data_IF_716499803981
#
_entry.id   IF_716499803981
#
_cell.length_a   1.000
_cell.length_b   1.000
_cell.length_c   1.000
_cell.angle_alpha   90.00
_cell.angle_beta   90.00
_cell.angle_gamma   90.00
#
_symmetry.space_group_name_H-M   'P 1'
#
loop_
_entity.id
_entity.type
_entity.pdbx_description
1 polymer ?
#
# COMPACT_ATOMS: atom_id res chain seq x y z
N UNK A 1 21.92 35.60 -16.19
CA UNK A 1 22.55 36.21 -15.20
C UNK A 1 22.18 35.47 -13.64
N UNK A 2 23.09 34.44 -13.19
CA UNK A 2 22.69 33.43 -12.34
C UNK A 2 23.63 34.26 -10.94
N UNK A 3 23.17 33.63 -9.51
CA UNK A 3 23.58 34.19 -8.01
C UNK A 3 24.62 33.95 -8.40
N UNK A 4 26.14 32.89 -9.25
CA UNK A 4 26.88 32.92 -9.06
C UNK A 4 28.30 34.18 -9.74
N UNK A 5 27.27 34.91 -10.71
CA UNK A 5 27.66 36.43 -11.01
C UNK A 5 27.80 36.74 -10.20
N UNK A 6 27.00 37.21 -9.18
CA UNK A 6 27.28 38.26 -8.30
C UNK A 6 28.60 37.97 -7.17
N UNK A 7 29.08 36.43 -6.79
CA UNK A 7 29.73 36.41 -6.41
C UNK A 7 31.32 36.56 -6.83
N UNK A 8 31.54 36.83 -7.96
CA UNK A 8 32.96 37.51 -9.00
C UNK A 8 32.85 38.74 -8.76
N UNK A 9 32.46 39.43 -8.07
CA UNK A 9 32.60 41.15 -7.72
C UNK A 9 32.39 41.86 -8.84
N UNK A 10 31.22 41.68 -9.87
CA UNK A 10 30.42 42.44 -10.79
C UNK A 10 29.51 42.95 -10.18
N UNK A 11 28.71 43.94 -10.48
CA UNK A 11 27.69 44.64 -10.34
C UNK A 11 26.36 44.61 -9.74
N UNK A 12 25.88 45.20 -8.34
CA UNK A 12 24.53 44.85 -7.95
C UNK A 12 23.65 44.24 -8.77
N UNK A 13 22.92 43.31 -8.37
CA UNK A 13 21.34 42.93 -9.22
C UNK A 13 20.64 44.26 -9.90
N UNK A 14 21.06 45.42 -8.93
CA UNK A 14 20.06 46.40 -9.32
C UNK A 14 21.13 47.09 -10.42
N UNK A 15 21.86 46.84 -10.12
CA UNK A 15 22.57 47.73 -11.24
C UNK A 15 22.75 47.39 -12.84
N UNK A 16 22.73 45.85 -12.42
CA UNK A 16 22.69 44.96 -13.49
C UNK A 16 21.45 45.40 -14.19
N UNK A 17 20.41 45.13 -13.66
CA UNK A 17 18.65 44.99 -13.94
C UNK A 17 18.74 46.42 -14.86
N UNK A 18 19.09 47.59 -14.30
CA UNK A 18 18.95 49.62 -14.74
C UNK A 18 19.97 49.40 -16.60
N UNK A 19 20.89 48.53 -15.85
CA UNK A 19 21.53 48.56 -17.59
C UNK A 19 20.80 47.82 -18.51
N UNK A 20 19.99 47.10 -18.49
CA UNK A 20 19.10 46.75 -19.80
C UNK A 20 17.39 47.40 -19.40
N UNK A 21 17.48 48.69 -18.94
CA UNK A 21 15.77 48.92 -19.01
C UNK A 21 14.85 48.28 -17.91
N UNK A 22 15.31 47.60 -16.85
CA UNK A 22 14.45 46.46 -16.28
C UNK A 22 14.28 47.25 -14.51
N UNK A 23 13.71 47.07 -14.32
CA UNK A 23 13.16 47.87 -12.91
C UNK A 23 13.29 46.03 -11.83
N UNK A 24 14.19 46.14 -10.39
CA UNK A 24 14.93 45.01 -9.84
C UNK A 24 13.94 44.39 -9.90
N UNK A 25 12.54 44.54 -9.31
CA UNK A 25 11.21 43.65 -9.26
C UNK A 25 10.69 42.87 -10.33
N UNK A 26 10.91 43.13 -11.67
CA UNK A 26 11.29 42.44 -12.98
C UNK A 26 11.27 41.29 -12.54
N UNK A 27 12.80 41.31 -12.06
CA UNK A 27 13.73 39.58 -12.33
C UNK A 27 13.42 38.79 -11.24
N UNK A 28 12.58 39.33 -10.23
CA UNK A 28 12.28 38.46 -8.96
C UNK A 28 10.81 37.87 -9.09
N UNK A 29 9.63 38.90 -10.35
CA UNK A 29 8.55 38.38 -10.61
C UNK A 29 8.98 37.10 -11.80
N UNK A 30 9.48 37.67 -12.45
CA UNK A 30 9.66 36.68 -13.65
C UNK A 30 10.78 35.18 -12.98
N UNK A 31 11.16 35.49 -11.69
CA UNK A 31 11.54 33.72 -10.94
C UNK A 31 10.17 33.17 -10.38
N UNK A 32 9.43 33.93 -9.65
CA UNK A 32 8.04 33.59 -9.08
C UNK A 32 7.32 33.18 -9.63
N UNK A 33 7.23 33.43 -11.61
CA UNK A 33 6.79 33.11 -12.05
C UNK A 33 7.36 31.47 -12.87
N UNK A 34 8.59 31.90 -13.18
CA UNK A 34 9.03 30.13 -13.28
C UNK A 34 8.66 29.14 -12.51
N UNK A 35 8.78 29.81 -10.79
CA UNK A 35 8.60 28.54 -10.00
C UNK A 35 7.14 28.38 -9.98
N UNK A 36 5.92 29.17 -9.90
CA UNK A 36 4.45 28.96 -10.05
C UNK A 36 4.12 27.71 -11.14
N UNK A 37 4.52 28.36 -12.32
CA UNK A 37 4.79 26.82 -13.46
C UNK A 37 5.27 26.08 -13.34
N UNK A 38 6.40 25.58 -12.70
CA UNK A 38 7.17 24.30 -12.46
C UNK A 38 5.99 23.94 -10.92
N UNK A 39 6.04 24.42 -10.43
CA UNK A 39 4.90 23.68 -8.91
C UNK A 39 3.41 23.25 -9.74
N UNK A 40 3.01 24.04 -10.76
CA UNK A 40 1.56 23.56 -11.31
C UNK A 40 1.95 22.46 -11.77
N UNK A 41 3.12 22.27 -12.93
CA UNK A 41 3.86 20.84 -13.56
C UNK A 41 3.52 19.64 -12.73
N UNK A 42 4.04 20.14 -11.77
CA UNK A 42 4.49 19.08 -10.49
C UNK A 42 2.93 18.18 -10.23
N UNK A 43 2.00 19.55 -9.78
CA UNK A 43 0.74 19.16 -9.25
C UNK A 43 0.27 18.30 -10.37
N UNK A 44 -0.18 18.90 -11.46
CA UNK A 44 -0.72 17.74 -12.50
C UNK A 44 -0.16 16.88 -12.78
N UNK A 45 1.21 16.59 -12.47
CA UNK A 45 1.51 15.19 -12.49
C UNK A 45 1.41 13.94 -11.56
N UNK A 46 1.80 15.09 -10.30
CA UNK A 46 1.06 14.21 -8.92
C UNK A 46 -0.82 13.11 -9.11
N UNK A 47 -1.25 14.84 -9.78
CA UNK A 47 -3.02 14.72 -9.37
C UNK A 47 -3.06 13.12 -10.59
N UNK A 48 -2.65 12.75 -11.72
CA UNK A 48 -2.71 12.14 -12.91
C UNK A 48 -2.53 10.60 -11.91
N UNK A 49 -1.08 10.58 -11.09
CA UNK A 49 -0.83 9.24 -10.51
C UNK A 49 -1.91 9.28 -9.49
N UNK A 50 -2.50 9.44 -9.10
CA UNK A 50 -3.50 9.77 -7.70
C UNK A 50 -4.68 9.29 -8.25
N UNK A 51 -4.88 9.12 -8.85
CA UNK A 51 -6.28 8.82 -9.76
C UNK A 51 -6.28 7.20 -9.56
N UNK A 52 -4.90 6.73 -9.71
CA UNK A 52 -4.69 5.12 -9.62
C UNK A 52 -4.36 4.65 -8.01
N UNK A 53 -3.42 5.63 -7.33
CA UNK A 53 -2.66 5.40 -6.10
C UNK A 53 -3.42 7.22 -5.29
N UNK A 54 -4.40 6.87 -4.93
CA UNK A 54 -4.82 8.13 -4.12
C UNK A 54 -4.02 8.88 -3.30
N UNK A 55 -3.28 7.98 -2.04
CA UNK A 55 -2.48 8.06 -0.84
C UNK A 55 -1.62 8.10 -1.07
N UNK A 56 -0.85 7.68 -2.30
CA UNK A 56 0.65 7.75 -2.29
C UNK A 56 2.14 8.34 -1.19
N UNK A 57 2.18 8.05 -0.76
CA UNK A 57 3.19 8.79 0.11
C UNK A 57 4.22 9.70 -0.93
N UNK A 58 5.09 10.62 -0.14
CA UNK A 58 6.36 11.62 -1.09
C UNK A 58 7.28 10.68 -1.71
N UNK A 59 7.77 9.75 -0.79
CA UNK A 59 9.12 8.85 -1.06
C UNK A 59 8.88 8.00 -2.34
N UNK A 60 7.38 6.83 -2.88
CA UNK A 60 7.23 6.63 -3.43
C UNK A 60 6.97 7.29 -4.55
N UNK A 61 6.37 8.38 -3.93
CA UNK A 61 5.86 9.14 -5.48
C UNK A 61 7.08 9.59 -5.95
N UNK A 62 8.45 10.28 -5.75
CA UNK A 62 9.46 10.26 -6.17
C UNK A 62 10.04 9.33 -7.38
N UNK A 63 10.02 7.96 -6.48
CA UNK A 63 10.24 6.69 -7.77
C UNK A 63 9.34 6.45 -8.70
N UNK A 64 8.08 6.59 -8.22
CA UNK A 64 7.26 5.98 -9.54
C UNK A 64 6.96 7.08 -10.50
N UNK A 65 7.32 8.53 -10.33
CA UNK A 65 7.25 9.52 -11.60
C UNK A 65 8.46 10.10 -11.81
N UNK A 66 9.29 9.15 -11.10
CA UNK A 66 10.92 9.96 -11.96
C UNK A 66 10.96 9.69 -13.53
N UNK A 67 10.37 8.69 -14.29
CA UNK A 67 10.30 8.97 -15.69
C UNK A 67 9.27 9.71 -16.38
N UNK A 68 7.80 10.53 -15.58
CA UNK A 68 7.50 11.40 -15.91
C UNK A 68 8.50 12.32 -15.83
N UNK A 69 8.68 13.00 -14.20
CA UNK A 69 9.52 13.79 -14.36
C UNK A 69 10.82 14.27 -15.30
N UNK A 70 11.09 13.07 -15.92
CA UNK A 70 12.46 13.00 -16.70
C UNK A 70 11.91 13.41 -18.40
N UNK A 71 10.49 12.97 -18.72
CA UNK A 71 9.90 13.47 -19.77
C UNK A 71 9.63 14.65 -19.59
N UNK A 72 9.36 15.65 -18.89
CA UNK A 72 9.09 16.53 -18.63
C UNK A 72 9.63 17.53 -18.04
N UNK A 73 10.82 17.42 -18.71
CA UNK A 73 12.39 18.09 -18.13
C UNK A 73 11.99 18.68 -17.15
N UNK A 74 11.80 18.00 -15.89
CA UNK A 74 11.41 18.88 -14.56
C UNK A 74 12.64 17.92 -13.46
N UNK A 75 13.50 18.74 -13.03
CA UNK A 75 14.25 18.36 -11.94
C UNK A 75 13.75 18.48 -10.67
N UNK A 76 13.02 18.02 -9.63
CA UNK A 76 12.84 17.86 -8.56
C UNK A 76 13.29 16.85 -7.50
N UNK A 77 13.70 17.45 -6.37
CA UNK A 77 14.04 16.79 -5.60
C UNK A 77 13.24 16.34 -4.26
N UNK A 78 13.56 15.31 -3.36
CA UNK A 78 12.44 15.06 -2.45
C UNK A 78 11.04 15.98 -1.65
N UNK A 79 12.55 17.37 -0.97
CA UNK A 79 11.97 18.37 0.26
C UNK A 79 11.48 19.33 -0.82
N UNK A 80 11.65 19.43 -2.25
CA UNK A 80 10.81 19.98 -3.00
C UNK A 80 9.68 19.56 -3.14
N UNK A 81 9.13 18.46 -3.61
CA UNK A 81 8.44 18.05 -4.05
C UNK A 81 7.45 17.64 -2.70
N UNK A 82 8.00 17.51 -1.32
CA UNK A 82 7.03 17.85 -0.10
C UNK A 82 6.58 18.94 0.44
N UNK A 83 7.17 19.91 -0.27
CA UNK A 83 6.91 21.56 0.53
C UNK A 83 5.78 21.83 -1.06
N UNK A 84 6.06 21.19 -2.12
CA UNK A 84 4.74 21.50 -2.62
C UNK A 84 3.21 21.18 -2.60
N UNK A 85 3.63 19.77 -1.93
CA UNK A 85 2.45 18.70 -2.23
C UNK A 85 1.81 19.42 -0.13
N UNK A 86 2.68 19.86 0.48
CA UNK A 86 2.53 20.38 1.86
C UNK A 86 1.27 21.59 1.80
N UNK A 87 2.30 22.81 0.65
CA UNK A 87 1.35 23.86 0.64
C UNK A 87 -0.09 23.50 -0.47
N UNK A 88 -0.12 22.84 -1.07
CA UNK A 88 -1.47 22.19 -1.58
C UNK A 88 -2.49 21.46 -1.11
N UNK A 89 -1.96 21.38 -0.01
CA UNK A 89 -2.61 20.18 1.39
C UNK A 89 -3.57 18.95 1.05
N UNK A 90 -1.95 18.33 0.30
CA UNK A 90 -2.00 17.00 -0.42
C UNK A 90 -1.21 15.88 -0.16
N UNK A 91 -0.33 16.27 0.98
CA UNK A 91 0.04 15.41 1.90
C UNK A 91 -0.75 14.19 2.58
N UNK A 92 -0.58 12.76 2.40
CA UNK A 92 -0.66 11.78 3.12
C UNK A 92 -1.36 12.02 5.23
N UNK A 93 -2.24 11.82 5.66
CA UNK A 93 -2.22 12.18 6.94
C UNK A 93 -2.30 10.49 7.37
N UNK A 94 -1.23 10.45 8.55
CA UNK A 94 -1.08 9.47 9.25
C UNK A 94 -3.27 9.03 10.05
N UNK A 95 -2.96 7.90 9.86
CA UNK A 95 -4.35 6.94 10.40
C UNK A 95 -3.99 7.04 11.79
N UNK A 96 -5.26 7.22 12.65
CA UNK A 96 -5.27 7.00 14.28
C UNK A 96 -5.93 5.50 14.32
N UNK A 97 -4.76 4.80 14.93
CA UNK A 97 -5.02 3.20 15.29
C UNK A 97 -6.31 2.94 15.55
N UNK A 98 -6.72 1.89 14.96
CA UNK A 98 -8.32 0.99 15.46
C UNK A 98 -8.43 0.29 16.34
N UNK A 99 -9.48 -0.48 17.53
CA UNK A 99 -9.40 -1.32 18.34
C UNK A 99 -9.21 -2.21 18.30
N UNK A 100 -8.84 -3.37 18.77
CA UNK A 100 -8.90 -4.89 18.67
C UNK A 100 -9.75 -5.60 18.64
N UNK A 101 -10.26 -6.46 17.56
CA UNK A 101 -11.55 -7.41 16.90
C UNK A 101 -11.41 -9.05 16.73
N UNK A 102 -10.04 -9.43 17.36
CA UNK A 102 -10.04 -11.11 17.53
C UNK A 102 -10.90 -11.55 18.52
N UNK A 103 -11.50 -12.68 18.42
CA UNK A 103 -12.19 -13.12 19.33
C UNK A 103 -11.53 -14.92 19.31
N UNK A 104 -10.83 -14.53 19.91
CA UNK A 104 -9.77 -16.37 20.46
C UNK A 104 -10.17 -17.18 21.41
N UNK A 105 -11.03 -16.66 21.72
CA UNK A 105 -11.76 -17.39 23.21
C UNK A 105 -13.04 -18.59 22.35
N UNK A 106 -12.41 -19.54 22.11
CA UNK A 106 -13.45 -20.53 21.44
C UNK A 106 -13.11 -22.50 21.83
N UNK A 107 -13.02 -22.97 21.67
CA UNK A 107 -12.93 -24.65 22.01
C UNK A 107 -12.26 -25.44 20.57
N UNK A 108 -12.13 -24.81 19.81
CA UNK A 108 -11.36 -25.57 18.61
C UNK A 108 -9.87 -25.54 18.66
N UNK A 109 -9.28 -26.59 18.66
CA UNK A 109 -7.78 -26.48 18.68
C UNK A 109 -6.50 -25.90 18.02
N UNK A 110 -5.89 -25.15 18.80
CA UNK A 110 -5.00 -24.03 18.14
C UNK A 110 -3.77 -24.73 18.05
N UNK A 111 -2.86 -24.39 16.50
CA UNK A 111 -1.86 -24.70 16.01
C UNK A 111 -0.91 -24.05 16.81
N UNK A 112 0.37 -24.20 16.78
CA UNK A 112 1.78 -23.60 17.16
C UNK A 112 2.05 -23.04 16.00
N UNK A 113 2.66 -22.26 16.38
CA UNK A 113 3.43 -20.96 15.37
C UNK A 113 4.66 -21.46 14.98
N UNK A 114 4.77 -22.02 13.62
CA UNK A 114 5.76 -22.55 12.99
C UNK A 114 7.11 -21.98 12.25
N UNK A 115 6.28 -20.37 11.97
CA UNK A 115 7.30 -19.33 10.96
C UNK A 115 7.96 -18.30 12.41
N UNK A 116 7.82 -18.63 13.32
CA UNK A 116 8.51 -17.85 14.49
C UNK A 116 10.53 -17.39 14.12
N UNK A 117 10.91 -18.49 13.58
CA UNK A 117 12.27 -18.46 13.15
C UNK A 117 12.70 -18.73 11.09
N UNK A 118 11.51 -19.14 10.99
CA UNK A 118 11.16 -19.19 9.50
C UNK A 118 11.87 -18.00 8.61
N UNK A 119 13.37 -18.48 7.75
CA UNK A 119 13.52 -17.43 6.66
C UNK A 119 12.54 -17.42 5.14
N UNK A 120 12.06 -16.63 5.04
CA UNK A 120 11.13 -17.07 4.05
C UNK A 120 11.82 -16.58 2.51
N UNK A 121 12.38 -17.21 1.55
CA UNK A 121 12.94 -17.10 0.40
C UNK A 121 12.58 -17.00 -0.41
N UNK A 122 11.06 -18.01 -0.75
CA UNK A 122 10.86 -18.05 -2.14
C UNK A 122 8.83 -17.49 -1.49
N UNK A 123 8.43 -17.51 -3.23
CA UNK A 123 6.89 -17.44 -3.22
C UNK A 123 6.39 -18.49 -2.58
N UNK A 124 4.92 -18.30 -2.25
CA UNK A 124 3.96 -19.58 -1.95
C UNK A 124 4.82 -20.63 -0.57
N UNK A 125 5.85 -19.89 0.26
CA UNK A 125 6.11 -20.53 1.08
C UNK A 125 5.72 -20.54 2.37
N UNK A 126 5.18 -19.12 2.83
CA UNK A 126 4.25 -18.75 3.78
C UNK A 126 3.40 -17.94 3.65
N UNK A 127 1.93 -17.95 3.75
CA UNK A 127 0.92 -17.65 3.70
C UNK A 127 0.06 -16.69 4.91
N UNK A 128 0.25 -15.45 5.18
CA UNK A 128 -0.39 -14.76 5.91
C UNK A 128 -2.20 -14.48 6.00
N UNK A 129 -2.84 -15.07 6.81
CA UNK A 129 -4.29 -14.86 6.06
C UNK A 129 -4.95 -13.64 7.73
N UNK A 130 -5.80 -12.76 7.48
CA UNK A 130 -6.50 -11.77 8.30
C UNK A 130 -7.84 -11.28 7.63
N UNK A 131 -8.78 -11.20 8.68
CA UNK A 131 -9.98 -10.69 8.72
C UNK A 131 -9.85 -8.92 8.76
N UNK A 132 -10.64 -7.94 8.00
CA UNK A 132 -10.48 -6.82 8.40
C UNK A 132 -12.23 -6.34 7.91
N UNK A 133 -12.52 -5.52 8.49
CA UNK A 133 -13.70 -4.99 8.57
C UNK A 133 -13.79 -3.49 7.72
N UNK A 134 -15.16 -3.65 6.69
CA UNK A 134 -14.68 -2.64 6.00
C UNK A 134 -16.36 -2.19 6.00
N UNK A 135 -16.38 -0.82 6.32
CA UNK A 135 -18.04 -0.39 6.41
C UNK A 135 -18.85 0.07 5.51
N UNK A 136 -19.87 -0.14 5.85
CA UNK A 136 -21.41 0.33 5.18
C UNK A 136 -22.21 0.91 5.86
N UNK A 137 -23.28 1.39 4.73
CA UNK A 137 -24.55 2.52 5.48
C UNK A 137 -25.49 1.52 6.56
N UNK A 138 -24.98 0.20 6.03
CA UNK A 138 -26.11 -0.74 6.97
C UNK A 138 -25.51 -1.66 7.46
N UNK A 139 -23.64 -1.09 8.29
CA UNK A 139 -22.92 -1.55 9.33
C UNK A 139 -21.81 -2.40 8.65
N UNK A 140 -21.27 -3.61 8.79
CA UNK A 140 -19.73 -4.10 8.38
C UNK A 140 -20.14 -5.05 7.21
N UNK A 141 -19.48 -4.90 6.27
CA UNK A 141 -18.66 -6.23 5.41
C UNK A 141 -17.30 -6.71 5.70
N UNK A 142 -16.97 -8.16 5.37
CA UNK A 142 -16.03 -8.79 5.96
C UNK A 142 -14.33 -9.33 4.73
N UNK A 143 -13.75 -8.54 5.46
CA UNK A 143 -12.97 -8.93 3.64
C UNK A 143 -11.80 -9.61 4.49
N UNK A 144 -11.81 -11.09 4.11
CA UNK A 144 -10.97 -11.71 4.58
C UNK A 144 -9.76 -12.18 2.82
N UNK A 145 -8.48 -12.20 4.30
CA UNK A 145 -7.10 -11.89 2.84
C UNK A 145 -6.32 -12.99 3.25
N UNK A 146 -5.51 -13.26 2.22
CA UNK A 146 -4.54 -14.12 2.04
C UNK A 146 -3.50 -13.48 0.99
N UNK A 147 -2.06 -13.32 1.86
CA UNK A 147 -0.79 -12.30 1.30
C UNK A 147 0.49 -13.88 1.53
N UNK A 148 0.81 -13.72 0.44
CA UNK A 148 2.04 -14.22 0.63
C UNK A 148 3.23 -13.70 1.06
N UNK A 149 4.02 -14.08 2.00
CA UNK A 149 4.81 -13.22 2.79
C UNK A 149 6.14 -12.97 2.11
N UNK A 150 6.67 -13.65 1.50
CA UNK A 150 7.43 -13.27 0.33
C UNK A 150 7.21 -12.27 -0.44
N UNK A 151 6.67 -12.48 -1.47
CA UNK A 151 6.49 -11.06 -2.36
C UNK A 151 5.03 -10.26 -2.07
N UNK A 152 4.59 -10.28 -0.30
CA UNK A 152 3.67 -9.52 -0.56
C UNK A 152 2.08 -9.54 -0.91
N UNK A 153 2.44 -10.42 -1.95
CA UNK A 153 1.01 -10.53 -2.95
C UNK A 153 -0.49 -10.77 -2.25
N UNK A 154 -1.11 -10.03 -2.37
CA UNK A 154 -2.82 -10.91 -2.49
C UNK A 154 -2.77 -11.84 -3.15
N UNK A 155 -2.60 -13.08 -3.00
CA UNK A 155 -2.97 -14.39 -3.32
C UNK A 155 -4.46 -15.04 -3.26
N UNK A 156 -5.37 -14.58 -2.76
CA UNK A 156 -6.69 -14.76 -2.26
C UNK A 156 -7.26 -14.02 -1.37
N UNK A 157 -8.58 -13.31 -1.96
CA UNK A 157 -9.36 -12.66 -1.01
C UNK A 157 -10.85 -13.01 -1.76
N UNK A 158 -11.70 -12.36 -0.61
CA UNK A 158 -13.45 -12.48 -0.92
C UNK A 158 -13.82 -11.28 0.28
N UNK A 159 -14.93 -10.61 -0.19
CA UNK A 159 -15.49 -9.93 0.94
C UNK A 159 -17.26 -10.05 0.97
N UNK A 160 -17.35 -10.65 1.89
CA UNK A 160 -19.35 -10.99 2.33
C UNK A 160 -19.41 -9.66 3.34
N UNK A 161 -20.79 -10.31 3.72
CA UNK A 161 -21.69 -9.16 4.57
C UNK A 161 -21.60 -10.24 5.68
N UNK A 162 -21.58 -11.50 5.46
CA UNK A 162 -21.19 -11.80 7.61
C UNK A 162 -19.87 -12.05 7.24
N UNK A 163 -19.23 -12.27 8.83
CA UNK A 163 -18.44 -12.74 9.35
C UNK A 163 -18.28 -14.52 9.52
N UNK A 164 -19.15 -15.29 8.73
CA UNK A 164 -18.95 -16.43 8.93
C UNK A 164 -18.10 -16.99 7.76
N UNK A 165 -17.97 -18.10 8.22
CA UNK A 165 -16.24 -19.09 7.71
C UNK A 165 -16.48 -19.06 6.23
N UNK A 166 -17.72 -19.05 5.82
CA UNK A 166 -17.62 -18.68 4.10
C UNK A 166 -16.90 -18.01 3.01
N UNK A 167 -16.68 -16.67 3.91
CA UNK A 167 -15.84 -16.09 3.23
C UNK A 167 -14.56 -16.34 2.74
N UNK A 168 -13.72 -16.67 3.87
CA UNK A 168 -12.18 -17.65 4.37
C UNK A 168 -12.20 -18.54 3.77
N UNK A 169 -13.02 -19.76 3.34
CA UNK A 169 -13.28 -20.35 2.96
C UNK A 169 -12.92 -20.47 1.15
N UNK A 170 -13.71 -19.34 0.29
CA UNK A 170 -13.56 -18.62 -0.83
C UNK A 170 -12.67 -17.85 -1.17
N UNK A 171 -11.72 -17.08 -0.19
CA UNK A 171 -10.16 -16.65 -0.23
C UNK A 171 -9.29 -17.62 -0.66
N UNK A 172 -9.73 -18.75 0.65
CA UNK A 172 -8.48 -19.65 0.45
C UNK A 172 -8.51 -20.91 -0.82
N UNK A 173 -9.78 -20.89 -1.42
CA UNK A 173 -10.16 -21.67 -2.51
C UNK A 173 -9.63 -21.06 -3.69
N UNK A 174 -9.94 -19.76 -4.01
CA UNK A 174 -9.36 -18.75 -4.95
C UNK A 174 -7.57 -18.59 -4.69
N UNK A 175 -6.87 -18.39 -3.71
CA UNK A 175 -5.83 -18.67 -3.23
C UNK A 175 -4.97 -19.80 -3.88
N UNK A 176 -5.60 -20.97 -3.24
CA UNK A 176 -5.06 -22.16 -3.90
C UNK A 176 -5.56 -22.66 -5.28
N UNK A 177 -6.42 -21.76 -6.06
CA UNK A 177 -6.38 -22.10 -7.63
C UNK A 177 -5.36 -21.51 -8.45
N UNK A 178 -5.03 -20.16 -7.75
CA UNK A 178 -3.89 -19.23 -8.49
C UNK A 178 -2.86 -19.81 -8.07
N UNK A 179 -2.54 -20.36 -7.19
CA UNK A 179 -1.15 -20.82 -6.91
C UNK A 179 -0.44 -21.87 -7.76
N UNK A 180 0.66 -21.87 -8.81
CA UNK A 180 1.29 -23.12 -9.29
C UNK A 180 1.88 -23.89 -8.84
N UNK A 181 2.24 -24.04 -7.34
CA UNK A 181 2.77 -24.68 -6.50
C UNK A 181 2.52 -24.43 -5.34
N UNK A 182 1.74 -25.76 -4.41
CA UNK A 182 1.82 -25.12 -2.80
C UNK A 182 2.80 -26.21 -2.02
N UNK A 183 3.59 -26.93 -2.40
CA UNK A 183 4.21 -27.73 -1.88
C UNK A 183 5.43 -27.45 -0.55
N UNK A 184 5.32 -27.83 0.33
CA UNK A 184 5.35 -27.34 1.36
C UNK A 184 4.86 -26.03 2.40
N UNK A 185 4.04 -25.78 1.68
CA UNK A 185 3.45 -24.44 1.77
C UNK A 185 2.85 -24.41 3.76
N UNK A 186 3.19 -23.29 4.29
CA UNK A 186 2.70 -23.28 5.69
C UNK A 186 1.43 -21.97 5.49
N UNK A 187 0.25 -22.34 6.26
CA UNK A 187 -1.05 -21.09 6.23
C UNK A 187 -0.63 -20.32 7.51
N UNK A 188 -0.39 -19.34 7.71
CA UNK A 188 -0.46 -18.80 9.25
C UNK A 188 -1.33 -17.61 9.12
N UNK A 189 -2.46 -17.37 10.38
CA UNK A 189 -3.47 -16.85 10.54
C UNK A 189 -3.51 -16.31 12.44
N UNK A 190 -3.93 -15.81 12.53
CA UNK A 190 -4.70 -15.29 14.03
C UNK A 190 -5.11 -16.97 14.60
N UNK A 191 -5.43 -16.61 16.12
CA UNK A 191 -6.69 -17.60 16.52
C UNK A 191 -7.80 -17.32 16.35
N UNK A 192 -8.43 -16.55 14.76
CA UNK A 192 -9.80 -16.47 14.90
C UNK A 192 -10.47 -17.83 14.70
N UNK A 193 -11.79 -17.69 14.93
CA UNK A 193 -12.79 -18.99 14.92
C UNK A 193 -12.46 -19.47 13.53
N UNK A 194 -12.74 -18.42 12.67
CA UNK A 194 -13.02 -19.05 11.36
C UNK A 194 -11.58 -19.85 10.76
N UNK A 195 -10.65 -19.13 11.61
CA UNK A 195 -9.17 -19.94 11.22
C UNK A 195 -9.00 -21.46 11.53
N UNK A 196 -9.70 -21.54 13.33
CA UNK A 196 -9.37 -22.69 14.09
C UNK A 196 -10.62 -23.57 13.12
N UNK A 197 -11.58 -23.54 12.78
CA UNK A 197 -12.94 -24.12 12.48
C UNK A 197 -12.29 -25.59 11.69
N UNK A 198 -13.11 -26.83 11.81
CA UNK A 198 -12.87 -27.83 11.44
C UNK A 198 -13.06 -27.95 10.24
N UNK A 199 -13.45 -27.01 9.25
CA UNK A 199 -14.00 -27.05 8.01
C UNK A 199 -13.02 -26.17 7.52
N UNK A 200 -12.26 -25.45 8.00
CA UNK A 200 -11.03 -24.58 7.37
C UNK A 200 -9.70 -25.47 7.46
N UNK A 201 -9.30 -25.93 8.80
CA UNK A 201 -8.09 -26.83 8.74
C UNK A 201 -8.48 -28.07 8.12
N UNK A 202 -9.65 -28.69 7.83
CA UNK A 202 -9.91 -29.91 6.46
C UNK A 202 -9.30 -29.35 5.49
N UNK A 203 -9.56 -28.44 4.97
CA UNK A 203 -8.97 -27.86 3.55
C UNK A 203 -7.40 -27.52 3.52
N UNK A 204 -7.10 -27.08 4.51
CA UNK A 204 -5.72 -26.98 4.61
C UNK A 204 -4.83 -28.60 4.50
N UNK A 205 -5.31 -29.76 5.29
CA UNK A 205 -5.08 -31.03 6.13
C UNK A 205 -5.49 -31.57 4.20
N UNK A 206 -6.03 -31.35 3.36
CA UNK A 206 -6.57 -31.97 2.28
C UNK A 206 -5.37 -31.61 1.49
N UNK A 207 -5.08 -30.29 1.52
CA UNK A 207 -4.33 -30.02 0.25
C UNK A 207 -2.78 -29.98 0.50
N UNK A 208 -2.65 -30.81 2.02
CA UNK A 208 -1.24 -30.77 2.68
C UNK A 208 -0.49 -29.46 2.63
N UNK A 209 -1.48 -28.85 3.09
CA UNK A 209 -0.60 -26.96 3.67
C UNK A 209 -0.46 -27.20 5.28
N UNK A 210 0.70 -27.03 5.89
CA UNK A 210 0.92 -27.01 7.00
C UNK A 210 -0.07 -26.00 7.92
N UNK A 211 -0.10 -26.07 9.12
CA UNK A 211 -1.22 -24.93 9.96
C UNK A 211 0.19 -23.81 10.39
N UNK A 212 -0.16 -23.15 10.39
CA UNK A 212 0.85 -22.20 11.65
C UNK A 212 -0.24 -21.22 12.47
N UNK A 213 -0.17 -20.88 13.80
CA UNK A 213 -0.95 -19.54 14.36
C UNK A 213 0.14 -18.75 15.41
N UNK A 214 -0.33 -18.03 15.17
CA UNK A 214 0.11 -17.04 16.48
C UNK A 214 0.25 -17.49 17.82
N UNK A 215 1.00 -16.86 18.33
CA UNK A 215 1.09 -17.66 19.59
C UNK A 215 -0.40 -16.44 20.77
N UNK A 216 -0.26 -17.14 21.92
CA UNK A 216 -1.49 -16.48 22.52
C UNK A 216 -0.65 -14.50 23.17
N UNK A 217 -1.88 -13.50 22.56
CA UNK A 217 -1.12 -12.01 22.98
C UNK A 217 -0.11 -11.90 22.40
N UNK A 218 0.24 -12.40 20.89
CA UNK A 218 1.72 -12.02 20.10
C UNK A 218 1.02 -11.84 18.92
N UNK A 219 0.09 -10.26 18.53
CA UNK A 219 -0.46 -9.56 17.91
C UNK A 219 0.37 -9.41 15.96
N UNK A 220 1.65 -9.05 16.88
CA UNK A 220 2.28 -8.84 15.92
C UNK A 220 2.98 -9.62 15.23
N UNK A 221 3.13 -11.40 15.35
CA UNK A 221 3.23 -11.96 15.05
C UNK A 221 2.69 -12.37 13.30
N UNK A 222 1.58 -11.52 13.76
CA UNK A 222 0.65 -11.50 12.09
C UNK A 222 1.04 -10.26 11.05
N UNK A 223 1.75 -9.36 11.96
CA UNK A 223 1.97 -7.92 11.47
C UNK A 223 2.00 -7.59 10.00
N UNK A 224 2.39 -8.43 9.24
CA UNK A 224 2.26 -8.70 7.61
C UNK A 224 0.75 -8.63 7.59
N UNK A 225 0.21 -9.02 7.76
CA UNK A 225 -1.28 -9.13 7.26
C UNK A 225 -2.10 -8.12 7.82
N UNK A 226 -1.48 -7.43 9.04
CA UNK A 226 -2.21 -6.37 9.56
C UNK A 226 -2.01 -5.62 8.84
N UNK A 227 -0.52 -5.28 8.34
CA UNK A 227 -0.38 -4.27 7.54
C UNK A 227 -0.41 -4.18 6.23
N UNK A 228 -0.44 -4.95 5.36
CA UNK A 228 -1.46 -5.15 4.25
C UNK A 228 -2.73 -4.55 4.33
N UNK A 229 -4.18 -4.94 5.59
CA UNK A 229 -5.06 -3.95 5.64
C UNK A 229 -4.98 -3.05 5.54
N UNK A 230 -4.07 -2.50 6.52
CA UNK A 230 -3.85 -1.05 6.91
C UNK A 230 -3.59 -0.44 5.48
N UNK A 231 -2.70 -0.72 4.78
CA UNK A 231 -2.14 -0.07 3.64
C UNK A 231 -3.50 -0.08 2.52
N UNK A 232 -4.02 -0.93 2.33
CA UNK A 232 -5.76 -1.08 1.48
C UNK A 232 -6.38 -0.05 2.44
N UNK A 233 -6.58 0.03 3.59
CA UNK A 233 -7.30 1.05 4.19
C UNK A 233 -6.73 2.64 4.10
N UNK A 234 -5.65 2.87 4.29
CA UNK A 234 -5.11 4.14 4.50
C UNK A 234 -4.59 4.74 2.92
N UNK A 235 -4.36 3.88 1.97
CA UNK A 235 -3.61 4.11 0.34
C UNK A 235 -4.52 4.20 -0.44
N UNK A 236 -5.97 2.77 -0.33
CA UNK A 236 -6.93 2.70 -1.49
C UNK A 236 -8.38 3.14 -0.62
N UNK A 237 -8.28 3.73 0.60
CA UNK A 237 -9.97 4.13 1.19
C UNK A 237 -10.84 3.43 1.07
N UNK A 238 -10.34 2.08 1.74
CA UNK A 238 -10.91 1.23 2.04
C UNK A 238 -11.49 1.25 3.44
N UNK A 239 -10.87 2.42 4.41
CA UNK A 239 -11.87 2.93 5.20
C UNK A 239 -12.85 3.52 5.41
N UNK A 240 -13.22 4.18 4.03
CA UNK A 240 -14.77 5.28 3.82
C UNK A 240 -15.82 4.34 4.44
N UNK A 241 -16.94 4.84 4.15
CA UNK A 241 -18.51 3.77 4.83
C UNK A 241 -18.82 3.81 3.13
N UNK A 242 -19.25 2.62 2.56
CA UNK A 242 -19.76 2.17 1.32
C UNK A 242 -21.33 2.37 1.42
N UNK A 243 -21.95 2.74 0.45
CA UNK A 243 -23.01 2.48 0.08
C UNK A 243 -23.97 1.14 0.43
N UNK A 244 -23.41 0.06 0.02
CA UNK A 244 -23.95 -1.20 0.11
C UNK A 244 -22.12 -1.84 -0.10
N UNK A 245 -22.89 -3.29 0.57
CA UNK A 245 -21.87 -4.51 -0.19
C UNK A 245 -21.31 -4.88 -1.36
N UNK A 246 -22.13 -4.63 -2.74
CA UNK A 246 -21.62 -4.59 -4.09
C UNK A 246 -20.72 -3.60 -4.11
N UNK A 247 -21.05 -2.15 -3.49
CA UNK A 247 -20.10 -1.54 -3.82
C UNK A 247 -18.45 -1.16 -2.77
N UNK A 248 -18.39 -1.79 -1.74
CA UNK A 248 -17.46 -2.19 -1.62
C UNK A 248 -16.94 -3.47 -2.16
N UNK A 249 -17.31 -4.49 -2.21
CA UNK A 249 -16.96 -5.42 -3.17
C UNK A 249 -15.84 -4.70 -4.64
N UNK A 250 -16.58 -3.88 -5.20
CA UNK A 250 -16.31 -3.60 -6.32
C UNK A 250 -14.97 -2.79 -6.11
N UNK A 251 -14.89 -1.71 -5.10
CA UNK A 251 -13.99 -0.97 -4.26
C UNK A 251 -13.05 -2.46 -4.26
N UNK A 252 -13.22 -3.48 -3.01
CA UNK A 252 -12.11 -3.87 -2.52
C UNK A 252 -11.44 -4.57 -3.56
N UNK A 253 -11.86 -4.95 -5.00
CA UNK A 253 -11.38 -5.59 -6.38
C UNK A 253 -10.46 -4.97 -6.41
N UNK A 254 -10.79 -3.69 -6.83
CA UNK A 254 -9.74 -2.50 -7.42
C UNK A 254 -8.44 -1.79 -6.71
N UNK A 255 -8.61 -1.96 -4.94
CA UNK A 255 -8.00 -2.03 -4.42
C UNK A 255 -6.54 -2.62 -4.40
N UNK A 256 -6.90 -4.16 -4.33
CA UNK A 256 -6.12 -5.11 -4.42
C UNK A 256 -5.61 -5.22 -5.58
N UNK A 257 -6.48 -5.26 -6.57
CA UNK A 257 -5.61 -5.45 -7.95
C UNK A 257 -4.17 -4.24 -7.80
N UNK A 258 -5.22 -2.88 -7.88
CA UNK A 258 -3.37 -1.69 -8.12
C UNK A 258 -2.67 -1.99 -6.81
N UNK A 259 -3.12 -2.24 -5.35
CA UNK A 259 -2.05 -2.90 -5.14
C UNK A 259 -0.72 -4.26 -5.43
N UNK A 260 -1.77 -5.26 -6.01
CA UNK A 260 -0.44 -6.17 -6.79
C UNK A 260 0.40 -5.55 -8.16
N UNK A 261 -0.80 -4.86 -8.50
CA UNK A 261 0.23 -4.71 -9.97
C UNK A 261 1.00 -3.12 -10.32
N UNK A 262 0.62 -2.32 -9.34
CA UNK A 262 0.70 -0.71 -9.36
C UNK A 262 1.69 0.08 -8.22
N UNK A 263 1.28 -0.48 -6.99
CA UNK A 263 1.76 0.08 -5.65
C UNK A 263 3.03 -0.55 -5.33
N UNK A 264 3.94 0.46 -5.47
CA UNK A 264 5.81 0.20 -4.93
C UNK A 264 5.71 -0.25 -3.75
N UNK A 265 6.71 -1.54 -3.34
CA UNK A 265 6.88 -1.58 -1.75
C UNK A 265 8.45 -1.05 -1.80
N UNK A 266 9.04 -0.56 -0.74
CA UNK A 266 10.07 -0.25 -0.09
C UNK A 266 10.57 -1.40 0.13
N UNK A 267 10.65 -2.15 0.97
CA UNK A 267 10.65 -3.53 1.02
C UNK A 267 10.95 -5.05 0.29
N UNK A 268 10.48 -4.40 -0.79
CA UNK A 268 11.23 -4.82 -2.18
C UNK A 268 11.56 -4.23 -3.38
N UNK A 269 12.53 -3.43 -2.88
CA UNK A 269 13.29 -2.76 -3.99
C UNK A 269 12.39 -1.91 -4.83
N UNK A 270 11.37 -1.10 -3.97
CA UNK A 270 10.37 -0.58 -5.00
C UNK A 270 9.72 -1.27 -6.49
N UNK A 271 9.74 -2.41 -6.11
CA UNK A 271 9.01 -3.37 -6.79
C UNK A 271 7.37 -3.54 -6.40
N UNK A 272 7.11 -4.07 -7.78
CA UNK A 272 5.13 -4.23 -7.32
C UNK A 272 5.51 -5.92 -6.41
N UNK A 273 4.66 -6.33 -5.75
CA UNK A 273 4.06 -7.47 -5.23
C UNK A 273 4.47 -8.37 -6.53
N UNK A 274 3.28 -8.17 -7.46
CA UNK A 274 3.25 -8.77 -8.82
C UNK A 274 4.77 -9.17 -9.34
N UNK A 275 5.05 -8.54 -9.59
CA UNK A 275 6.42 -8.17 -10.29
C UNK A 275 7.44 -9.50 -9.15
N UNK A 276 7.70 -9.11 -7.88
CA UNK A 276 8.44 -10.20 -7.49
C UNK A 276 7.71 -11.44 -7.31
N UNK A 277 6.16 -11.58 -7.19
CA UNK A 277 6.03 -13.05 -7.19
C UNK A 277 6.00 -13.79 -8.35
N UNK A 278 6.09 -13.24 -9.57
CA UNK A 278 6.53 -13.90 -10.66
C UNK A 278 7.51 -13.86 -11.26
N UNK A 279 9.00 -13.47 -10.42
CA UNK A 279 10.24 -13.33 -11.02
C UNK A 279 10.76 -14.16 -10.13
N UNK A 280 10.18 -14.95 -8.84
CA UNK A 280 10.55 -16.21 -8.09
C UNK A 280 9.55 -17.49 -8.27
N UNK A 281 8.39 -17.05 -9.63
CA UNK A 281 7.65 -18.37 -9.33
C UNK A 281 8.02 -19.14 -10.50
#
# INVERSE_FOLDING_TARGET
MTAKEKSKGFASLSTIASCFGLKRDACYKSRADKRLKLEQQIINIVRKRRKSLPREGVGKLMKSLDADFTKANIKVGRDTLFNVLRKQQMLTLRRKTSARTTNSYHRFYKYNNSIKDLEITRPNQVWASDITYIRTVKGFCYLALITDMYSRKIVGFDLSDSLELKGCVRALNKAIYQAKNIKGLIHHSDRGIQYCSNVYTQILKRKKINISMTEENHCYENAMAERVNGILKDEFYLDQTFDNVAHAKRAAKNAINLYNEVRLHLSLDYKTPNMVYKLSA
#
